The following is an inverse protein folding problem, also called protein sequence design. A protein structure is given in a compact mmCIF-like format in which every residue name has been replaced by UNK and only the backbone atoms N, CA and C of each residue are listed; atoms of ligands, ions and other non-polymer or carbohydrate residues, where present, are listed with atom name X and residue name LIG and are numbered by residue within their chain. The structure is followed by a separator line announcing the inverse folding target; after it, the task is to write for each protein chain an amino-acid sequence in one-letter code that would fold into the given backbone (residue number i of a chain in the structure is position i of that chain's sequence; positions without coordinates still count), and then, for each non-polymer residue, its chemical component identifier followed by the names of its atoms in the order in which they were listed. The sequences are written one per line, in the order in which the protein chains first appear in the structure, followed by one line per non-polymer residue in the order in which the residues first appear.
data_IF_821749417656
#
_entry.id   IF_821749417656
#
_cell.length_a   1.000
_cell.length_b   1.000
_cell.length_c   1.000
_cell.angle_alpha   90.00
_cell.angle_beta   90.00
_cell.angle_gamma   90.00
#
_symmetry.space_group_name_H-M   'P 1'
#
loop_
_entity.id
_entity.type
_entity.pdbx_description
1 polymer ?
#
# COMPACT_ATOMS: atom_id res chain seq x y z
N UNK A 1 -5.08 -4.25 7.22
CA UNK A 1 -6.65 -3.94 6.84
C UNK A 1 -6.83 -5.25 6.47
N UNK A 2 -8.11 -6.29 6.29
CA UNK A 2 -9.13 -7.08 5.80
C UNK A 2 -9.26 -7.16 4.36
N UNK A 3 -9.38 -7.69 3.28
CA UNK A 3 -10.10 -7.15 2.34
C UNK A 3 -11.12 -7.81 2.26
N UNK A 4 -12.16 -7.16 3.12
CA UNK A 4 -13.63 -8.08 3.38
C UNK A 4 -14.53 -6.47 3.57
N UNK A 5 -15.30 -6.25 2.29
CA UNK A 5 -16.73 -5.63 2.12
C UNK A 5 -17.03 -5.00 0.83
N UNK A 6 -16.20 -4.70 -0.13
CA UNK A 6 -16.16 -4.30 -1.67
C UNK A 6 -15.12 -5.14 -2.59
N UNK A 7 -15.55 -5.80 -3.10
CA UNK A 7 -14.63 -6.17 -4.36
C UNK A 7 -13.74 -4.91 -4.98
N UNK A 8 -13.89 -4.19 -5.21
CA UNK A 8 -13.09 -2.84 -5.79
C UNK A 8 -12.26 -2.40 -4.69
N UNK A 9 -12.74 -2.27 -3.74
CA UNK A 9 -11.62 -2.25 -2.17
C UNK A 9 -10.70 -2.84 -2.66
N UNK A 10 -10.95 -4.43 -2.43
CA UNK A 10 -9.94 -5.30 -2.10
C UNK A 10 -8.69 -5.25 -3.62
N UNK A 11 -9.61 -4.66 -5.03
CA UNK A 11 -8.94 -4.89 -6.00
C UNK A 11 -7.52 -3.50 -6.03
N UNK A 12 -8.22 -2.48 -5.29
CA UNK A 12 -7.35 -1.02 -5.35
C UNK A 12 -5.97 -1.59 -3.75
N UNK A 13 -6.57 -2.53 -2.86
CA UNK A 13 -5.55 -2.98 -1.85
C UNK A 13 -4.36 -4.16 -2.86
N UNK A 14 -4.81 -4.83 -3.57
CA UNK A 14 -4.34 -5.59 -4.66
C UNK A 14 -3.10 -4.91 -5.72
N UNK A 15 -3.58 -4.10 -6.02
CA UNK A 15 -2.96 -3.25 -7.47
C UNK A 15 -1.89 -2.79 -6.16
N UNK A 16 -1.85 -2.11 -5.01
CA UNK A 16 -1.24 -1.08 -4.04
C UNK A 16 -0.07 -2.79 -3.77
N UNK A 17 -0.63 -3.75 -3.56
CA UNK A 17 0.58 -4.84 -3.52
C UNK A 17 1.58 -5.13 -4.40
N UNK A 18 0.92 -4.70 -5.88
CA UNK A 18 1.44 -5.29 -6.71
C UNK A 18 2.29 -4.43 -7.21
N UNK A 19 2.08 -2.94 -6.91
CA UNK A 19 2.83 -1.92 -7.75
C UNK A 19 3.89 -1.74 -5.90
N UNK A 20 4.06 -1.84 -4.80
CA UNK A 20 5.44 -2.23 -4.12
C UNK A 20 5.97 -3.64 -4.20
N UNK A 21 5.59 -4.22 -4.55
CA UNK A 21 6.23 -5.37 -5.29
C UNK A 21 6.89 -5.24 -6.87
N UNK A 22 6.58 -4.25 -7.27
CA UNK A 22 7.26 -3.87 -8.56
C UNK A 22 8.55 -2.80 -8.00
N UNK A 23 8.24 -2.04 -7.59
CA UNK A 23 9.16 -1.34 -6.86
C UNK A 23 9.97 -1.92 -5.91
N UNK A 24 9.94 -2.90 -5.39
CA UNK A 24 10.89 -3.73 -4.58
C UNK A 24 12.10 -4.29 -5.98
N UNK A 25 11.55 -5.04 -7.03
CA UNK A 25 12.34 -5.21 -8.22
C UNK A 25 13.02 -4.68 -8.81
N UNK A 26 12.46 -3.59 -8.87
CA UNK A 26 12.95 -1.94 -9.78
C UNK A 26 14.32 -1.63 -9.13
N UNK A 27 13.90 -1.81 -7.58
CA UNK A 27 15.00 -1.49 -6.61
C UNK A 27 16.45 -2.18 -6.89
N UNK A 28 15.67 -3.91 -6.95
CA UNK A 28 16.92 -4.95 -6.95
C UNK A 28 17.52 -4.68 -8.26
N UNK A 29 17.12 -4.50 -9.59
CA UNK A 29 18.10 -4.35 -10.58
C UNK A 29 18.69 -2.96 -10.37
N UNK A 30 18.21 -1.50 -9.75
CA UNK A 30 18.59 -0.30 -9.74
C UNK A 30 19.97 -0.70 -8.88
N UNK A 31 19.93 -1.71 -8.24
CA UNK A 31 21.28 -1.63 -7.67
C UNK A 31 22.53 -2.20 -8.01
N UNK A 32 21.97 -3.09 -9.43
CA UNK A 32 23.04 -3.47 -9.94
C UNK A 32 23.44 -2.45 -10.81
N UNK A 33 25.07 -2.11 -10.68
CA UNK A 33 25.62 -0.66 -11.57
C UNK A 33 25.69 -0.91 -12.95
N UNK A 34 25.59 -2.16 -13.52
CA UNK A 34 25.75 -2.23 -14.81
C UNK A 34 24.44 -1.95 -15.71
N UNK A 35 23.09 -1.50 -14.93
CA UNK A 35 21.85 -1.24 -15.28
C UNK A 35 21.40 -0.16 -15.34
N UNK A 36 21.57 0.93 -15.90
CA UNK A 36 20.87 1.83 -16.05
C UNK A 36 19.41 1.96 -15.86
N UNK A 37 19.10 2.44 -14.70
CA UNK A 37 17.23 2.67 -14.98
C UNK A 37 16.84 4.04 -14.99
N UNK A 38 15.75 4.31 -15.20
CA UNK A 38 15.50 5.69 -14.80
C UNK A 38 14.59 5.86 -13.39
N UNK A 39 15.37 7.16 -12.72
CA UNK A 39 15.29 7.36 -11.25
C UNK A 39 13.65 8.01 -11.37
N UNK A 40 13.35 8.33 -12.54
CA UNK A 40 11.68 8.60 -12.26
C UNK A 40 10.87 7.55 -12.20
N UNK A 41 11.23 6.14 -12.24
CA UNK A 41 10.05 5.30 -12.56
C UNK A 41 10.27 4.81 -11.10
N UNK A 42 11.14 4.90 -9.92
CA UNK A 42 11.63 3.89 -8.85
C UNK A 42 10.69 5.77 -8.18
N UNK A 43 10.56 6.96 -8.21
CA UNK A 43 9.51 7.83 -7.55
C UNK A 43 8.24 7.82 -7.96
N UNK A 44 8.18 6.91 -9.51
CA UNK A 44 6.44 6.85 -10.27
C UNK A 44 5.30 5.68 -9.42
N UNK A 45 6.35 4.62 -9.00
CA UNK A 45 6.07 3.51 -8.29
C UNK A 45 5.66 3.76 -7.01
N UNK A 46 6.47 4.81 -6.54
CA UNK A 46 6.60 5.09 -5.05
C UNK A 46 5.11 5.63 -5.09
N UNK A 47 4.32 7.21 -5.60
CA UNK A 47 3.65 7.41 -5.75
C UNK A 47 2.04 7.24 -6.32
N UNK A 48 2.57 6.14 -7.03
CA UNK A 48 1.04 5.19 -7.74
C UNK A 48 0.90 4.19 -6.13
N UNK A 49 1.75 3.99 -5.52
CA UNK A 49 1.24 3.20 -4.43
C UNK A 49 0.50 4.02 -3.30
N UNK A 50 0.72 4.89 -3.45
CA UNK A 50 0.10 6.05 -2.17
C UNK A 50 -1.51 6.59 -2.91
N UNK A 51 -1.14 6.51 -4.27
CA UNK A 51 -2.45 7.22 -4.87
C UNK A 51 -3.29 5.99 -5.17
N UNK A 52 -3.03 4.92 -4.59
CA UNK A 52 -3.67 2.93 -5.02
C UNK A 52 -4.77 3.33 -3.33
N UNK A 53 -3.49 3.87 -2.57
CA UNK A 53 -4.13 3.62 -0.92
C UNK A 53 -5.00 4.79 -0.32
N UNK A 54 -5.07 6.12 -1.01
CA UNK A 54 -5.92 7.04 -0.64
C UNK A 54 -7.44 6.45 -1.81
N UNK A 55 -7.10 5.80 -2.90
CA UNK A 55 -8.40 5.78 -3.68
C UNK A 55 -8.96 4.36 -2.70
N UNK A 56 -8.22 3.46 -2.36
CA UNK A 56 -8.95 2.58 -1.67
C UNK A 56 -9.53 2.96 -0.51
N UNK A 57 -9.20 4.27 0.63
CA UNK A 57 -10.11 4.68 1.48
C UNK A 57 -10.94 5.40 0.71
N UNK A 58 -10.88 6.13 -0.57
CA UNK A 58 -12.30 6.98 -0.87
C UNK A 58 -13.40 6.34 -1.38
N UNK A 59 -12.56 5.20 -1.71
CA UNK A 59 -14.14 3.96 -2.35
C UNK A 59 -14.73 3.47 -1.07
N UNK A 60 -13.72 2.94 0.12
CA UNK A 60 -14.51 2.58 1.14
C UNK A 60 -15.70 3.46 1.74
N UNK A 61 -15.17 4.78 1.70
CA UNK A 61 -16.04 6.08 2.36
C UNK A 61 -17.06 6.52 1.10
N UNK A 62 -17.11 6.18 -0.11
CA UNK A 62 -18.44 6.40 -1.43
C UNK A 62 -19.57 4.68 -0.83
N UNK A 63 -18.77 3.51 -0.47
CA UNK A 63 -19.57 2.68 -0.11
C UNK A 63 -19.75 2.40 0.97
N UNK A 64 -19.61 3.29 2.22
CA UNK A 64 -20.33 3.24 3.01
C UNK A 64 -19.83 2.17 3.88
N UNK A 65 -18.18 1.62 3.49
CA UNK A 65 -18.00 0.26 4.24
C UNK A 65 -16.94 0.90 5.06
N UNK A 66 -17.09 0.74 6.31
CA UNK A 66 -16.26 0.93 7.81
C UNK A 66 -14.96 0.53 7.23
N UNK A 67 -13.98 1.26 7.30
CA UNK A 67 -12.44 1.26 7.29
C UNK A 67 -11.73 0.57 8.41
N UNK A 68 -11.64 -0.52 8.73
CA UNK A 68 -11.08 -1.14 9.95
C UNK A 68 -9.56 -0.51 10.14
N UNK A 69 -9.56 0.75 10.93
CA UNK A 69 -8.64 1.22 11.28
C UNK A 69 -7.57 -0.25 12.56
N UNK A 70 -6.48 0.05 11.96
CA UNK A 70 -5.78 -0.76 13.40
C UNK A 70 -5.19 0.05 14.01
N UNK A 71 -6.56 -0.25 15.11
CA UNK A 71 -5.87 -0.04 16.48
C UNK A 71 -4.82 -1.01 17.39
N UNK A 72 -3.60 0.44 17.77
CA UNK A 72 -3.08 -0.16 18.55
C UNK A 72 -2.85 -1.18 20.23
N UNK A 73 -2.97 -2.52 20.49
CA UNK A 73 -3.20 -3.13 21.55
C UNK A 73 -2.01 -2.00 22.09
N UNK A 74 -3.09 -1.41 23.40
CA UNK A 74 -2.29 -0.80 24.54
C UNK A 74 -2.41 -1.35 25.40
N UNK A 75 -0.57 -1.85 25.55
CA UNK A 75 -0.73 -2.65 26.92
C UNK A 75 -0.46 -1.96 28.21
N UNK A 76 -1.40 -1.55 28.90
CA UNK A 76 -1.92 -1.16 30.15
C UNK A 76 -1.71 -2.22 31.31
N UNK A 77 -0.44 -3.20 31.14
CA UNK A 77 -0.39 -3.92 32.09
C UNK A 77 0.47 -2.87 33.68
N UNK A 78 -1.09 -2.84 34.99
CA UNK A 78 0.26 -2.08 35.55
C UNK A 78 1.20 -2.71 36.29
N UNK A 79 2.53 -2.54 36.39
CA UNK A 79 3.39 -2.79 36.95
C UNK A 79 3.13 -3.44 38.85
N UNK A 80 3.01 -4.36 39.15
CA UNK A 80 2.79 -4.76 40.35
C UNK A 80 3.98 -4.69 41.32
#
# INVERSE_FOLDING_TARGET
MLPGGSRIIAQAHLARSLCRRAERRLLAVAADATQQINPAACIYLNRLSDLLFVAARLIGKRLGTPEVLWAPRRNTEPKS
#
